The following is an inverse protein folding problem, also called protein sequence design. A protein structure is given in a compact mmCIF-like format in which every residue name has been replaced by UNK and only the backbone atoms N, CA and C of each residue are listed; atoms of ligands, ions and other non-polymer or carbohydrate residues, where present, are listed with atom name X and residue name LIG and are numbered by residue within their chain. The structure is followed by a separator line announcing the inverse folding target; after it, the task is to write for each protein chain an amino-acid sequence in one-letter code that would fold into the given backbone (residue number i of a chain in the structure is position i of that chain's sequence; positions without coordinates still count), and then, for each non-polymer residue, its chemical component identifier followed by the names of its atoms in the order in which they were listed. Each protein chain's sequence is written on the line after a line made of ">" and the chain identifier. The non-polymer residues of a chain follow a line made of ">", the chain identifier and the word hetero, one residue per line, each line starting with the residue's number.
data_IF_862293465889
#
_entry.id   IF_862293465889
#
_cell.length_a   1.000
_cell.length_b   1.000
_cell.length_c   1.000
_cell.angle_alpha   90.00
_cell.angle_beta   90.00
_cell.angle_gamma   90.00
#
_symmetry.space_group_name_H-M   'P 1'
#
loop_
_entity.id
_entity.type
_entity.pdbx_description
1 polymer ?
#
# COMPACT_ATOMS: atom_id res chain seq x y z
N UNK A 1 -7.02 13.43 0.66
CA UNK A 1 -7.41 14.21 1.40
C UNK A 1 -6.75 15.84 1.37
N UNK A 2 -7.86 16.23 1.90
CA UNK A 2 -7.38 18.66 2.13
C UNK A 2 -6.47 18.08 2.95
N UNK A 3 -5.58 19.39 2.86
CA UNK A 3 -4.19 19.63 3.16
C UNK A 3 -4.80 21.51 4.12
N UNK A 4 -5.91 21.71 3.87
CA UNK A 4 -6.44 23.15 4.52
C UNK A 4 -7.01 22.72 6.26
N UNK A 5 -6.67 24.12 6.62
CA UNK A 5 -7.24 24.23 8.34
C UNK A 5 -8.57 23.96 8.30
N UNK A 6 -9.53 24.13 7.69
CA UNK A 6 -10.74 23.10 7.83
C UNK A 6 -10.72 21.92 8.13
N UNK A 7 -9.84 21.33 6.76
CA UNK A 7 -9.61 19.51 6.77
C UNK A 7 -8.88 19.11 8.49
N UNK A 8 -8.15 19.86 8.68
CA UNK A 8 -7.56 19.95 9.96
C UNK A 8 -8.48 19.79 11.07
N UNK A 9 -8.74 21.12 10.95
CA UNK A 9 -10.16 21.05 11.95
C UNK A 9 -11.66 19.97 12.48
N UNK A 10 -11.62 19.14 11.06
CA UNK A 10 -12.07 18.17 10.62
C UNK A 10 -12.09 16.73 11.01
N UNK A 11 -10.67 16.72 11.42
CA UNK A 11 -9.91 15.40 11.33
C UNK A 11 -10.11 14.15 12.33
N UNK A 12 -10.78 14.88 13.59
CA UNK A 12 -11.60 13.86 14.27
C UNK A 12 -12.61 13.02 13.48
N UNK A 13 -13.67 13.82 12.78
CA UNK A 13 -14.55 13.40 12.40
C UNK A 13 -14.39 12.56 10.82
N UNK A 14 -13.11 13.32 9.75
CA UNK A 14 -12.78 12.61 9.15
C UNK A 14 -12.09 11.15 8.88
N UNK A 15 -11.37 10.88 10.58
CA UNK A 15 -10.82 10.05 10.62
C UNK A 15 -11.56 8.55 10.98
N UNK A 16 -12.59 9.24 11.89
CA UNK A 16 -13.96 8.16 12.46
C UNK A 16 -14.67 7.60 11.78
N UNK A 17 -15.50 8.62 10.91
CA UNK A 17 -16.41 8.18 9.80
C UNK A 17 -16.33 8.05 8.82
N UNK A 18 -15.26 8.61 7.79
CA UNK A 18 -14.74 8.57 6.16
C UNK A 18 -13.66 7.91 5.86
N UNK A 19 -12.32 7.89 7.46
CA UNK A 19 -11.80 6.25 6.92
C UNK A 19 -11.56 5.38 6.31
N UNK A 20 -10.71 4.70 5.39
CA UNK A 20 -10.97 3.32 4.74
C UNK A 20 -10.01 2.90 4.80
N UNK A 21 -9.93 1.38 5.04
CA UNK A 21 -8.69 0.78 4.96
C UNK A 21 -8.38 0.45 3.78
N UNK A 22 -6.98 0.57 3.03
CA UNK A 22 -6.27 0.51 1.69
C UNK A 22 -6.70 1.19 1.04
N UNK A 23 -7.07 2.68 1.13
CA UNK A 23 -7.56 3.92 0.27
C UNK A 23 -6.78 4.96 0.57
N UNK A 24 -7.14 5.86 -0.62
CA UNK A 24 -6.26 6.94 -0.30
C UNK A 24 -7.25 7.89 0.70
N UNK A 25 -8.29 7.59 1.57
CA UNK A 25 -9.03 7.81 2.90
C UNK A 25 -8.09 7.56 3.86
N UNK A 26 -7.09 7.70 4.46
CA UNK A 26 -6.41 7.93 5.80
C UNK A 26 -5.73 6.81 5.50
N UNK A 27 -5.66 5.71 4.84
CA UNK A 27 -5.57 4.12 4.94
C UNK A 27 -5.75 3.83 6.48
N UNK A 28 -6.99 4.29 7.09
CA UNK A 28 -7.59 3.67 8.15
C UNK A 28 -8.78 4.27 8.72
N UNK A 29 -9.13 3.69 9.71
CA UNK A 29 -10.02 4.12 11.09
C UNK A 29 -10.07 4.33 11.82
N UNK A 30 -10.44 5.66 12.49
CA UNK A 30 -9.88 5.29 14.03
C UNK A 30 -11.48 5.01 15.27
N UNK A 31 -11.49 4.23 15.94
CA UNK A 31 -12.40 3.61 16.61
C UNK A 31 -13.16 5.09 17.03
N UNK A 32 -14.42 4.88 16.88
CA UNK A 32 -15.62 5.50 17.69
C UNK A 32 -15.44 6.71 19.00
N UNK A 33 -14.60 5.35 19.73
CA UNK A 33 -14.62 5.82 21.30
C UNK A 33 -13.37 7.31 21.67
N UNK A 34 -12.56 7.09 20.26
CA UNK A 34 -11.21 8.70 20.65
C UNK A 34 -12.70 9.57 20.38
N UNK A 35 -13.55 9.54 19.56
CA UNK A 35 -13.88 10.94 18.84
C UNK A 35 -15.14 11.28 20.20
N UNK A 36 -15.86 10.15 20.97
CA UNK A 36 -16.64 10.58 21.82
C UNK A 36 -15.80 11.30 23.18
N UNK A 37 -14.47 10.92 23.47
CA UNK A 37 -13.82 11.07 24.44
C UNK A 37 -13.37 12.66 24.10
N UNK A 38 -13.29 13.72 22.94
CA UNK A 38 -12.30 14.41 22.79
C UNK A 38 -12.67 15.64 23.88
N UNK A 39 -14.03 15.71 24.36
CA UNK A 39 -14.78 16.70 25.46
C UNK A 39 -13.99 17.04 26.71
N UNK A 40 -13.44 15.43 26.97
CA UNK A 40 -12.49 15.84 28.24
C UNK A 40 -10.97 16.46 28.13
N UNK A 41 -10.84 16.74 26.69
CA UNK A 41 -9.44 17.64 26.92
C UNK A 41 -9.66 19.14 27.05
N UNK A 42 -10.98 19.75 27.60
CA UNK A 42 -11.51 21.11 27.94
C UNK A 42 -11.19 21.38 29.24
N UNK A 43 -10.93 19.90 29.72
CA UNK A 43 -11.20 20.53 31.58
C UNK A 43 -10.00 19.68 32.07
N UNK A 44 -8.97 19.72 30.95
CA UNK A 44 -7.37 19.41 31.53
C UNK A 44 -6.61 20.82 31.57
N UNK A 45 -5.81 20.40 32.83
CA UNK A 45 -5.16 21.48 33.63
C UNK A 45 -4.04 22.09 32.59
N UNK A 46 -3.25 23.27 33.10
CA UNK A 46 -2.11 23.42 32.19
C UNK A 46 -1.23 23.02 32.68
N UNK A 47 -0.69 21.59 33.70
CA UNK A 47 0.16 20.81 34.07
C UNK A 47 0.21 19.75 33.02
N UNK A 48 -0.88 19.73 31.68
CA UNK A 48 -1.15 18.97 30.82
C UNK A 48 -0.51 19.28 29.61
N UNK A 49 -0.18 20.51 29.63
CA UNK A 49 0.18 21.45 28.63
C UNK A 49 1.63 20.98 27.68
N UNK A 50 2.70 20.28 28.15
CA UNK A 50 3.54 19.81 27.38
C UNK A 50 3.07 18.39 26.42
N UNK A 51 2.70 17.92 26.93
CA UNK A 51 1.65 16.52 26.51
C UNK A 51 1.04 17.01 24.99
N UNK A 52 -0.01 18.10 25.21
CA UNK A 52 -0.84 18.57 24.39
C UNK A 52 -0.30 19.19 23.21
N UNK A 53 0.77 20.26 23.58
CA UNK A 53 1.78 20.53 22.67
C UNK A 53 2.56 19.32 21.90
N UNK A 54 2.66 18.39 22.61
CA UNK A 54 3.88 17.31 21.53
C UNK A 54 2.28 16.58 20.74
N UNK A 55 1.15 16.57 21.78
CA UNK A 55 0.46 15.72 20.70
C UNK A 55 0.01 16.54 19.39
N UNK A 56 -0.31 17.43 19.44
CA UNK A 56 -0.62 18.44 18.15
C UNK A 56 0.61 18.59 17.22
N UNK A 57 2.05 19.04 17.98
CA UNK A 57 3.00 18.96 16.85
C UNK A 57 2.79 17.66 15.89
N UNK A 58 2.77 16.53 16.63
CA UNK A 58 2.80 15.16 15.52
C UNK A 58 1.51 15.08 14.93
N UNK A 59 0.40 16.10 15.59
CA UNK A 59 -0.74 15.77 14.62
C UNK A 59 -0.53 16.53 13.48
N UNK A 60 0.09 17.52 13.72
CA UNK A 60 0.16 18.87 12.41
C UNK A 60 1.47 18.05 11.74
N UNK A 61 2.51 17.40 12.02
CA UNK A 61 3.22 16.41 11.16
C UNK A 61 2.90 15.42 10.21
N UNK A 62 2.07 14.86 10.86
CA UNK A 62 1.18 13.57 10.56
C UNK A 62 0.50 14.58 9.47
N UNK A 63 -0.45 15.24 8.93
CA UNK A 63 -1.80 16.14 8.67
C UNK A 63 -0.78 16.51 7.60
N UNK A 64 0.23 17.22 7.29
CA UNK A 64 1.13 17.76 6.32
C UNK A 64 1.67 16.96 5.68
N UNK A 65 1.97 15.57 5.92
CA UNK A 65 2.54 14.30 5.21
C UNK A 65 2.18 13.78 4.78
N UNK A 66 2.40 12.14 5.49
CA UNK A 66 1.55 10.99 4.54
C UNK A 66 0.00 10.92 4.69
N UNK A 67 -0.67 11.29 6.01
CA UNK A 67 -2.08 11.37 6.18
C UNK A 67 -2.58 10.05 6.69
N UNK A 68 -1.89 8.83 6.82
CA UNK A 68 -2.06 7.40 6.90
C UNK A 68 -2.35 7.16 8.48
N UNK A 69 -3.57 6.95 8.66
CA UNK A 69 -3.85 6.09 9.66
C UNK A 69 -3.40 5.15 10.51
N UNK A 70 -2.45 4.06 10.05
CA UNK A 70 -1.37 3.18 11.05
C UNK A 70 -0.25 4.08 11.56
N UNK A 71 0.13 5.27 11.15
CA UNK A 71 1.11 5.90 11.46
C UNK A 71 0.74 6.73 12.57
N UNK A 72 -0.56 6.92 13.15
CA UNK A 72 -1.03 7.42 14.48
C UNK A 72 -1.09 6.82 15.97
N UNK A 73 -0.42 5.32 15.40
CA UNK A 73 -0.56 4.70 16.77
C UNK A 73 0.47 5.16 17.90
N UNK A 74 1.09 6.06 17.89
CA UNK A 74 2.14 6.80 18.75
C UNK A 74 1.35 8.00 19.33
N UNK A 75 0.89 9.04 18.64
CA UNK A 75 0.23 9.67 19.18
C UNK A 75 -1.38 9.77 19.85
N UNK A 76 -1.53 8.65 19.50
CA UNK A 76 -3.11 8.18 20.12
C UNK A 76 -2.98 7.54 21.30
N UNK A 77 -1.31 7.19 21.65
CA UNK A 77 -1.31 6.68 22.94
C UNK A 77 -1.07 7.64 24.01
N UNK A 78 -0.47 9.11 23.35
CA UNK A 78 -0.81 10.04 23.85
C UNK A 78 -2.15 10.93 24.26
N UNK A 79 -3.05 10.43 23.50
CA UNK A 79 -4.30 11.25 23.01
C UNK A 79 -4.75 10.22 23.99
N UNK A 80 -4.94 9.34 24.08
CA UNK A 80 -5.49 8.11 25.43
C UNK A 80 -5.44 8.70 27.01
N UNK A 81 -3.73 8.81 26.78
CA UNK A 81 -3.42 9.46 28.21
C UNK A 81 -4.42 10.91 28.90
N UNK A 82 -4.01 11.78 27.95
CA UNK A 82 -4.78 12.88 27.75
C UNK A 82 -6.22 12.93 28.16
N UNK A 83 -6.74 11.72 27.19
CA UNK A 83 -8.18 11.52 27.44
C UNK A 83 -8.81 11.43 28.72
N UNK A 84 -7.41 10.19 29.32
CA UNK A 84 -8.02 9.93 30.47
C UNK A 84 -7.98 10.70 32.14
N UNK A 85 -6.88 11.50 31.95
CA UNK A 85 -6.50 12.84 32.16
C UNK A 85 -7.38 13.83 32.71
N UNK A 86 -8.32 13.79 31.12
CA UNK A 86 -8.69 15.35 31.45
C UNK A 86 -10.11 14.28 31.48
N UNK A 87 -10.60 13.30 31.84
CA UNK A 87 -11.90 12.76 32.62
C UNK A 87 -11.29 12.83 34.01
N UNK A 88 -10.29 12.02 35.11
CA UNK A 88 -10.31 12.37 36.30
C UNK A 88 -10.02 13.61 36.13
N UNK A 89 -9.47 14.63 35.79
CA UNK A 89 -9.92 16.25 36.13
C UNK A 89 -11.52 16.59 36.38
N UNK A 90 -12.36 16.37 34.97
CA UNK A 90 -13.48 16.33 34.73
C UNK A 90 -14.17 16.19 36.00
N UNK A 91 -14.05 14.74 36.61
CA UNK A 91 -14.93 14.42 37.20
C UNK A 91 -14.45 14.55 38.91
N UNK A 92 -13.52 14.88 39.04
CA UNK A 92 -12.69 15.42 40.44
C UNK A 92 -13.23 17.09 40.29
N UNK A 93 -13.66 17.79 39.69
CA UNK A 93 -14.30 19.45 39.36
C UNK A 93 -15.62 19.11 40.00
N UNK A 94 -16.35 18.31 40.13
CA UNK A 94 -18.11 18.13 40.03
C UNK A 94 -18.54 17.72 41.65
N UNK A 95 -19.71 18.54 42.10
CA UNK A 95 -20.13 17.82 43.54
C UNK A 95 -20.05 16.29 43.33
N UNK A 96 -20.27 15.72 44.37
CA UNK A 96 -20.34 14.61 44.26
C UNK A 96 -21.82 13.81 43.74
N UNK A 97 -22.88 14.18 44.56
CA UNK A 97 -23.73 13.93 43.41
C UNK A 97 -23.79 13.70 42.09
N UNK A 98 -23.62 15.18 41.74
CA UNK A 98 -23.62 15.35 39.46
C UNK A 98 -22.66 14.46 39.75
N UNK A 99 -21.62 13.94 40.12
CA UNK A 99 -20.20 13.05 39.59
C UNK A 99 -20.88 12.00 39.43
N UNK A 100 -21.75 11.05 40.23
CA UNK A 100 -22.74 9.67 40.70
C UNK A 100 -23.48 9.75 39.12
N UNK A 101 -24.16 10.75 38.65
CA UNK A 101 -25.20 10.95 37.74
C UNK A 101 -24.01 11.11 36.41
N UNK A 102 -23.29 11.93 36.04
CA UNK A 102 -22.61 12.45 34.74
C UNK A 102 -21.57 10.66 34.78
N UNK A 103 -21.41 10.17 36.05
CA UNK A 103 -20.35 8.62 35.68
C UNK A 103 -21.56 8.09 35.18
N UNK A 104 -22.48 7.51 36.05
CA UNK A 104 -23.62 6.68 35.08
C UNK A 104 -23.72 6.93 33.71
N UNK A 105 -24.13 7.85 33.04
CA UNK A 105 -24.35 8.75 31.76
C UNK A 105 -23.27 8.64 30.88
N UNK A 106 -21.89 8.89 31.56
CA UNK A 106 -20.84 8.04 31.11
C UNK A 106 -20.22 6.82 30.58
N UNK A 107 -20.78 6.19 31.49
CA UNK A 107 -20.28 4.43 31.49
C UNK A 107 -20.75 3.91 30.23
N UNK A 108 -22.57 4.43 30.36
CA UNK A 108 -23.19 4.25 29.21
C UNK A 108 -22.79 4.71 27.81
N UNK A 109 -22.09 5.42 27.36
CA UNK A 109 -21.69 6.06 26.38
C UNK A 109 -20.55 5.47 26.03
N UNK A 110 -19.57 4.99 27.27
CA UNK A 110 -18.01 3.92 27.26
C UNK A 110 -18.39 2.66 26.40
N UNK A 111 -19.92 1.99 27.16
CA UNK A 111 -20.57 0.78 26.44
C UNK A 111 -21.04 1.22 25.35
N UNK A 112 -21.35 1.80 24.86
CA UNK A 112 -22.12 2.33 23.88
C UNK A 112 -21.06 2.10 22.46
N UNK A 113 -19.92 2.62 22.91
CA UNK A 113 -18.41 3.09 22.07
C UNK A 113 -18.10 1.91 21.82
N UNK A 114 -17.80 1.28 22.80
CA UNK A 114 -17.19 -0.04 22.98
C UNK A 114 -17.40 -1.61 21.95
N UNK A 115 -19.13 -1.64 22.24
CA UNK A 115 -19.97 -2.56 21.22
C UNK A 115 -20.31 -1.68 19.98
N UNK A 116 -19.57 -0.47 19.73
CA UNK A 116 -19.42 0.05 18.44
C UNK A 116 -18.46 -0.40 17.49
N UNK A 117 -17.24 -0.19 18.35
CA UNK A 117 -15.65 -0.55 17.82
C UNK A 117 -15.75 -2.23 17.81
N UNK A 118 -16.53 -3.21 18.62
CA UNK A 118 -16.49 -4.47 18.76
C UNK A 118 -17.26 -5.04 17.36
N UNK A 119 -18.32 -4.14 16.74
CA UNK A 119 -18.95 -4.37 15.77
C UNK A 119 -18.15 -3.94 14.68
N UNK A 120 -17.32 -3.19 14.50
CA UNK A 120 -16.38 -2.48 13.13
C UNK A 120 -15.41 -3.73 13.48
N UNK A 121 -14.49 -4.24 14.11
CA UNK A 121 -13.58 -5.23 14.28
C UNK A 121 -14.39 -6.88 13.93
N UNK A 122 -15.66 -7.11 14.16
CA UNK A 122 -16.60 -7.72 13.78
C UNK A 122 -16.64 -8.37 12.41
N UNK A 123 -16.86 -6.96 11.85
CA UNK A 123 -17.57 -6.58 10.54
C UNK A 123 -15.97 -7.40 9.73
N UNK A 124 -14.85 -6.85 9.91
CA UNK A 124 -13.08 -7.21 9.71
C UNK A 124 -13.02 -8.43 9.59
N UNK A 125 -13.44 -8.83 11.11
CA UNK A 125 -13.19 -10.14 11.13
C UNK A 125 -14.58 -11.32 9.86
N UNK A 126 -15.70 -10.75 9.76
CA UNK A 126 -16.25 -11.67 9.33
C UNK A 126 -16.18 -11.69 7.37
N UNK A 127 -15.23 -10.52 7.60
CA UNK A 127 -14.64 -10.21 5.80
C UNK A 127 -13.62 -11.14 5.22
N UNK A 128 -12.63 -11.16 6.44
CA UNK A 128 -11.41 -12.04 6.25
C UNK A 128 -11.86 -13.81 6.68
N UNK A 129 -13.02 -14.00 7.69
CA UNK A 129 -13.19 -15.07 7.70
C UNK A 129 -12.11 -16.03 8.05
N UNK A 130 -11.47 -15.97 9.07
CA UNK A 130 -10.37 -16.65 9.60
C UNK A 130 -10.28 -18.03 10.24
N UNK A 131 -11.75 -18.32 10.50
CA UNK A 131 -12.08 -19.38 11.72
C UNK A 131 -12.05 -20.63 10.78
N UNK A 132 -12.04 -21.08 9.29
CA UNK A 132 -11.57 -22.24 8.50
C UNK A 132 -10.30 -22.57 8.98
N UNK A 133 -9.55 -21.51 8.24
CA UNK A 133 -8.16 -21.87 8.56
C UNK A 133 -7.74 -22.11 10.17
N UNK A 134 -8.01 -21.06 11.25
CA UNK A 134 -7.57 -21.24 12.55
C UNK A 134 -7.86 -23.12 12.98
N UNK A 135 -9.21 -23.15 12.61
CA UNK A 135 -10.06 -24.73 13.29
C UNK A 135 -9.05 -25.91 11.94
N UNK A 136 -8.10 -25.85 10.98
CA UNK A 136 -7.53 -26.65 10.60
C UNK A 136 -8.42 -27.43 9.38
N UNK A 137 -9.21 -26.83 8.73
CA UNK A 137 -10.86 -27.07 8.20
C UNK A 137 -10.30 -26.43 6.77
N UNK A 138 -9.65 -25.44 6.56
CA UNK A 138 -8.95 -24.83 5.09
C UNK A 138 -7.51 -24.94 5.56
N UNK A 139 -7.31 -25.19 4.69
CA UNK A 139 -5.65 -25.79 4.57
C UNK A 139 -4.98 -23.52 4.00
N UNK A 140 -3.78 -23.71 4.13
CA UNK A 140 -3.33 -22.25 3.95
C UNK A 140 -3.25 -21.61 2.24
N UNK A 141 -3.39 -22.61 1.46
CA UNK A 141 -3.20 -21.77 -0.44
C UNK A 141 -4.60 -21.30 -0.31
N UNK A 142 -6.09 -22.18 -0.14
CA UNK A 142 -7.23 -21.73 -0.57
C UNK A 142 -7.17 -20.08 0.32
N UNK A 143 -7.12 -20.35 1.65
CA UNK A 143 -7.26 -19.00 2.47
C UNK A 143 -6.30 -17.57 1.78
N UNK A 144 -5.07 -17.93 1.24
CA UNK A 144 -3.96 -16.89 0.82
C UNK A 144 -4.83 -16.55 -0.76
N UNK A 145 -5.22 -18.02 -1.34
CA UNK A 145 -5.99 -17.65 -2.40
C UNK A 145 -6.94 -16.48 -2.44
N UNK A 146 -7.64 -16.67 -1.60
CA UNK A 146 -9.32 -15.63 -1.04
C UNK A 146 -8.55 -14.37 -0.34
N UNK A 147 -7.77 -14.14 0.24
CA UNK A 147 -7.43 -13.20 1.09
C UNK A 147 -6.03 -11.79 0.18
N UNK A 148 -5.35 -12.67 -0.11
CA UNK A 148 -4.00 -11.91 -1.37
C UNK A 148 -4.26 -12.48 -2.47
N UNK A 149 -4.59 -11.09 -3.21
CA UNK A 149 -5.74 -11.02 -5.02
C UNK A 149 -3.88 -11.46 -6.06
N UNK A 150 -2.55 -11.16 -5.64
CA UNK A 150 -1.97 -11.21 -6.67
C UNK A 150 -1.29 -12.80 -6.25
N UNK A 151 -1.92 -13.70 -5.11
CA UNK A 151 -1.53 -15.03 -4.54
C UNK A 151 -1.21 -16.42 -5.74
N UNK A 152 -2.54 -16.27 -6.29
CA UNK A 152 -2.69 -16.84 -7.52
C UNK A 152 -1.32 -17.19 -8.62
N UNK A 153 -1.20 -15.93 -9.00
CA UNK A 153 -0.30 -15.58 -9.74
C UNK A 153 1.61 -16.09 -9.66
N UNK A 154 1.67 -15.77 -7.87
CA UNK A 154 2.87 -15.98 -7.30
C UNK A 154 3.07 -17.66 -7.20
N UNK A 155 1.88 -18.31 -7.20
CA UNK A 155 1.83 -20.14 -7.04
C UNK A 155 2.49 -20.69 -8.15
N UNK A 156 1.75 -19.65 -9.67
CA UNK A 156 1.87 -20.27 -10.72
C UNK A 156 3.40 -19.91 -11.57
N UNK A 157 4.11 -18.24 -11.04
CA UNK A 157 5.03 -18.17 -11.40
C UNK A 157 6.26 -18.86 -10.35
N UNK A 158 6.16 -19.50 -9.15
CA UNK A 158 6.82 -20.40 -8.73
C UNK A 158 7.12 -22.05 -9.56
N UNK A 159 5.99 -22.55 -10.01
CA UNK A 159 6.11 -23.62 -10.84
C UNK A 159 6.75 -23.26 -12.31
N UNK A 160 6.61 -22.20 -12.76
CA UNK A 160 7.08 -22.05 -14.03
C UNK A 160 8.05 -21.49 -14.46
N UNK A 161 8.70 -20.98 -13.39
CA UNK A 161 10.00 -20.16 -13.41
C UNK A 161 10.77 -21.38 -12.68
N UNK A 162 12.59 -21.77 -13.26
CA UNK A 162 13.47 -22.05 -13.44
C UNK A 162 13.98 -21.93 -11.77
N UNK A 163 14.64 -22.73 -11.16
CA UNK A 163 15.53 -22.62 -9.98
C UNK A 163 16.13 -21.24 -9.72
N UNK A 164 16.96 -21.15 -10.44
CA UNK A 164 18.39 -20.51 -10.56
C UNK A 164 17.54 -18.91 -11.59
N UNK A 165 16.46 -18.72 -11.89
CA UNK A 165 15.82 -17.94 -13.26
C UNK A 165 15.33 -17.06 -11.91
N UNK A 166 15.95 -15.60 -12.27
CA UNK A 166 15.36 -14.03 -11.07
C UNK A 166 14.13 -13.16 -12.06
N UNK A 167 13.34 -13.04 -11.21
CA UNK A 167 12.10 -12.08 -11.39
C UNK A 167 12.37 -10.97 -11.14
N UNK A 168 11.83 -9.78 -12.25
CA UNK A 168 11.97 -8.38 -11.55
C UNK A 168 10.69 -8.62 -10.82
N UNK A 169 9.89 -7.97 -9.97
CA UNK A 169 8.68 -7.56 -9.22
C UNK A 169 8.57 -6.41 -9.33
N UNK A 170 7.26 -5.73 -9.98
CA UNK A 170 6.79 -4.44 -10.08
C UNK A 170 5.44 -4.27 -9.84
N UNK A 171 5.12 -3.45 -9.31
CA UNK A 171 4.03 -3.33 -8.64
C UNK A 171 2.69 -4.69 -8.26
N UNK A 172 3.61 -5.67 -7.63
CA UNK A 172 3.30 -6.49 -6.81
C UNK A 172 3.03 -6.55 -5.36
N UNK A 173 2.74 -5.30 -4.67
CA UNK A 173 2.29 -4.88 -3.25
C UNK A 173 3.20 -5.38 -2.15
N UNK A 174 4.91 -5.10 -2.48
CA UNK A 174 6.21 -5.67 -1.77
C UNK A 174 5.60 -7.41 -1.23
N UNK A 175 4.79 -7.91 -1.82
CA UNK A 175 4.79 -9.81 -1.25
C UNK A 175 5.89 -10.46 -2.13
N UNK A 176 7.43 -9.80 -2.52
CA UNK A 176 7.82 -11.10 -2.76
C UNK A 176 8.50 -12.17 -1.77
N UNK A 177 7.81 -12.44 -0.66
CA UNK A 177 7.81 -13.54 0.48
C UNK A 177 7.14 -14.30 0.00
N UNK A 178 6.08 -14.10 -0.82
CA UNK A 178 5.51 -15.52 -1.63
C UNK A 178 6.43 -15.95 -2.58
N UNK A 179 7.23 -15.50 -3.02
CA UNK A 179 7.86 -16.15 -4.52
C UNK A 179 9.26 -16.91 -3.68
N UNK A 180 9.02 -17.99 -4.24
CA UNK A 180 9.93 -19.37 -3.82
C UNK A 180 11.29 -19.00 -4.73
N UNK A 181 11.56 -18.72 -5.95
CA UNK A 181 12.15 -18.31 -6.88
C UNK A 181 12.93 -16.91 -6.59
N UNK A 182 14.31 -16.89 -7.07
CA UNK A 182 15.36 -15.38 -6.88
C UNK A 182 14.30 -14.58 -7.43
N UNK A 183 14.17 -13.60 -6.86
CA UNK A 183 13.80 -12.14 -7.10
C UNK A 183 14.11 -10.71 -7.00
N UNK A 184 14.06 -9.78 -7.77
CA UNK A 184 14.42 -8.41 -7.02
C UNK A 184 13.08 -7.91 -7.31
N UNK A 185 13.08 -6.52 -5.82
CA UNK A 185 11.99 -5.76 -6.04
C UNK A 185 12.28 -4.58 -5.39
N UNK A 186 11.87 -3.67 -5.63
CA UNK A 186 11.54 -2.14 -4.72
C UNK A 186 10.96 -2.18 -3.57
N UNK A 187 11.74 -1.65 -2.61
CA UNK A 187 11.27 -1.69 -1.32
C UNK A 187 9.90 -0.60 -1.23
N UNK A 188 10.14 0.40 -1.46
CA UNK A 188 9.20 1.57 -1.38
C UNK A 188 8.47 2.14 -2.65
N UNK A 189 9.36 2.20 -3.66
CA UNK A 189 8.53 2.62 -4.97
C UNK A 189 9.03 1.16 -6.12
N UNK A 190 8.12 0.34 -6.35
CA UNK A 190 8.16 -0.71 -6.70
C UNK A 190 8.43 -0.72 -8.20
N UNK A 191 7.95 0.43 -9.04
CA UNK A 191 8.63 0.78 -10.03
C UNK A 191 10.18 1.49 -10.18
N UNK A 192 10.47 1.64 -9.71
CA UNK A 192 11.90 2.83 -9.68
C UNK A 192 13.23 2.09 -10.48
N UNK A 193 13.48 1.05 -10.18
CA UNK A 193 14.39 0.07 -10.87
C UNK A 193 13.75 -0.15 -12.63
N UNK A 194 12.89 -0.16 -12.69
CA UNK A 194 12.60 -0.57 -14.13
C UNK A 194 12.10 0.62 -14.64
N UNK A 195 11.56 2.03 -14.00
CA UNK A 195 11.72 3.21 -14.30
C UNK A 195 13.21 3.72 -14.91
N UNK A 196 14.37 4.20 -13.93
CA UNK A 196 15.32 3.62 -14.11
C UNK A 196 16.46 3.30 -15.28
N UNK A 197 15.49 2.42 -15.25
CA UNK A 197 15.87 1.46 -16.85
C UNK A 197 15.63 2.13 -18.38
N UNK A 198 14.19 2.15 -18.26
CA UNK A 198 13.80 2.99 -19.15
C UNK A 198 14.21 4.38 -18.93
N UNK A 199 14.84 5.05 -18.41
CA UNK A 199 14.70 6.51 -18.80
C UNK A 199 16.47 6.66 -18.98
N UNK A 200 16.74 5.44 -18.84
CA UNK A 200 18.72 5.75 -18.99
C UNK A 200 18.72 5.15 -20.39
N UNK A 201 18.02 3.97 -20.65
CA UNK A 201 18.24 3.37 -22.10
C UNK A 201 16.70 3.33 -23.00
N UNK A 202 17.41 4.38 -23.95
CA UNK A 202 16.65 4.38 -24.99
C UNK A 202 16.13 3.44 -25.97
N UNK A 203 17.01 2.64 -26.29
CA UNK A 203 16.93 1.23 -27.15
C UNK A 203 16.56 0.12 -26.25
N UNK A 204 15.30 -0.52 -26.88
CA UNK A 204 14.92 -1.77 -26.20
C UNK A 204 15.93 -3.26 -26.59
N UNK A 205 17.14 -2.46 -26.82
CA UNK A 205 18.38 -3.86 -27.15
C UNK A 205 19.54 -3.46 -25.97
N UNK A 206 19.49 -2.06 -25.42
CA UNK A 206 20.34 -1.71 -23.97
C UNK A 206 19.67 -2.26 -22.81
N UNK A 207 18.29 -2.11 -22.62
CA UNK A 207 17.15 -2.50 -21.58
C UNK A 207 17.88 -4.41 -21.54
N UNK A 208 17.38 -5.08 -22.81
CA UNK A 208 17.53 -6.30 -22.29
C UNK A 208 19.15 -6.34 -22.28
N UNK A 209 19.93 -5.60 -22.21
CA UNK A 209 21.37 -5.89 -21.59
C UNK A 209 21.36 -5.49 -20.07
N UNK A 210 20.97 -4.51 -20.08
CA UNK A 210 21.35 -3.72 -18.28
C UNK A 210 20.34 -5.12 -17.25
N UNK A 211 19.07 -6.04 -18.55
CA UNK A 211 18.24 -6.46 -17.46
C UNK A 211 19.12 -7.84 -17.06
N UNK A 212 19.96 -8.43 -18.38
CA UNK A 212 20.91 -9.38 -18.16
C UNK A 212 22.01 -9.34 -17.33
N UNK A 213 22.54 -8.32 -17.31
CA UNK A 213 23.26 -7.76 -16.38
C UNK A 213 23.29 -7.70 -14.60
N UNK A 214 21.67 -7.46 -14.59
CA UNK A 214 21.47 -7.60 -13.49
C UNK A 214 21.15 -9.82 -12.73
N UNK A 215 20.98 -10.15 -13.70
CA UNK A 215 21.04 -11.83 -13.75
C UNK A 215 18.94 -11.90 -13.96
N UNK A 216 18.39 -10.65 -14.74
CA UNK A 216 17.08 -10.85 -14.47
C UNK A 216 16.88 -11.29 -15.68
N UNK A 217 15.72 -12.92 -15.72
CA UNK A 217 15.43 -13.21 -16.57
C UNK A 217 14.05 -13.15 -17.27
N UNK A 218 12.95 -12.70 -16.28
CA UNK A 218 11.37 -12.29 -15.83
C UNK A 218 11.07 -11.24 -15.50
N UNK A 219 9.79 -10.62 -16.02
CA UNK A 219 9.20 -9.46 -15.17
C UNK A 219 7.61 -9.93 -14.95
N UNK A 220 7.27 -10.18 -13.79
CA UNK A 220 6.04 -10.00 -12.86
C UNK A 220 5.64 -8.74 -12.84
N UNK A 221 4.17 -8.14 -13.13
CA UNK A 221 3.82 -7.31 -12.96
C UNK A 221 2.78 -7.10 -13.19
N UNK A 222 2.35 -6.05 -12.31
CA UNK A 222 0.58 -5.61 -12.26
C UNK A 222 0.26 -4.83 -13.69
N UNK A 223 -0.46 -4.98 -14.72
CA UNK A 223 -0.93 -4.34 -16.12
C UNK A 223 -1.70 -3.44 -15.63
N UNK A 224 -2.32 -2.88 -15.04
CA UNK A 224 -3.22 -1.81 -14.54
C UNK A 224 -2.59 -0.83 -13.73
N UNK A 225 -1.38 -1.16 -13.25
CA UNK A 225 -0.61 0.02 -12.31
C UNK A 225 0.87 0.60 -13.47
N UNK A 226 0.81 -0.38 -14.10
CA UNK A 226 1.91 -0.17 -14.86
C UNK A 226 1.64 0.61 -16.29
N UNK A 227 0.46 -0.12 -17.42
CA UNK A 227 -0.35 0.43 -18.14
C UNK A 227 -1.45 1.40 -17.99
N UNK A 228 -1.99 1.31 -16.91
CA UNK A 228 -3.61 1.59 -16.91
C UNK A 228 -3.57 3.22 -16.52
N UNK A 229 -4.70 4.07 -16.48
CA UNK A 229 -4.73 5.55 -16.67
C UNK A 229 -3.90 5.73 -15.19
N UNK A 230 -3.90 5.50 -14.32
CA UNK A 230 -3.33 5.46 -12.96
C UNK A 230 -1.63 4.96 -12.90
N UNK A 231 -1.40 4.66 -14.22
CA UNK A 231 0.27 4.47 -14.17
C UNK A 231 1.29 5.96 -13.29
N UNK A 232 2.14 5.59 -12.72
CA UNK A 232 3.45 6.05 -12.30
C UNK A 232 4.25 6.34 -13.59
N UNK A 233 4.68 5.60 -14.19
CA UNK A 233 4.68 5.49 -15.62
C UNK A 233 4.23 6.58 -17.07
N UNK A 234 4.85 7.42 -17.52
CA UNK A 234 4.39 8.57 -18.64
C UNK A 234 4.03 7.84 -19.75
N UNK A 235 3.57 8.35 -20.61
CA UNK A 235 2.90 8.06 -21.61
C UNK A 235 3.98 7.45 -23.00
N UNK A 236 5.24 7.95 -22.95
CA UNK A 236 6.40 7.78 -23.27
C UNK A 236 7.41 6.21 -22.79
N UNK A 237 7.51 6.79 -21.58
CA UNK A 237 7.64 5.32 -20.84
C UNK A 237 7.36 4.02 -21.46
N UNK A 238 5.66 4.12 -21.11
CA UNK A 238 4.88 3.03 -21.18
C UNK A 238 5.40 2.56 -22.36
N UNK A 239 4.89 3.21 -23.73
CA UNK A 239 5.71 3.11 -24.97
C UNK A 239 6.65 2.38 -25.38
N UNK A 240 7.64 2.83 -24.52
CA UNK A 240 8.89 2.12 -24.63
C UNK A 240 9.01 0.71 -24.10
N UNK A 241 8.31 0.55 -22.88
CA UNK A 241 8.14 -0.70 -22.35
C UNK A 241 7.37 -1.56 -22.83
N UNK A 242 6.34 -1.13 -24.04
CA UNK A 242 5.50 -2.00 -24.60
C UNK A 242 6.00 -2.01 -25.71
N UNK A 243 7.07 -1.80 -26.62
CA UNK A 243 7.75 -1.79 -27.57
C UNK A 243 9.02 -2.89 -27.04
N UNK A 244 9.72 -2.79 -25.86
CA UNK A 244 10.65 -3.67 -25.51
C UNK A 244 9.81 -5.47 -24.97
N UNK A 245 8.21 -5.26 -24.47
CA UNK A 245 8.11 -6.41 -24.18
C UNK A 245 7.32 -7.33 -25.22
N UNK A 246 6.90 -6.51 -26.42
CA UNK A 246 6.87 -6.93 -28.00
C UNK A 246 7.91 -7.43 -28.41
N UNK A 247 8.85 -7.25 -28.59
CA UNK A 247 10.50 -7.52 -29.30
C UNK A 247 11.20 -8.51 -29.11
N UNK A 248 11.12 -8.70 -27.36
CA UNK A 248 12.26 -9.02 -26.57
C UNK A 248 11.57 -9.99 -25.73
N UNK A 249 10.10 -10.22 -25.38
CA UNK A 249 9.82 -10.92 -24.27
C UNK A 249 8.41 -11.65 -24.96
N UNK A 250 8.57 -12.82 -24.03
CA UNK A 250 7.72 -14.06 -24.30
C UNK A 250 6.71 -13.59 -23.80
N UNK A 251 5.33 -13.82 -23.05
CA UNK A 251 4.22 -13.84 -22.39
C UNK A 251 3.84 -15.26 -21.90
N UNK A 252 3.94 -15.29 -20.85
CA UNK A 252 4.21 -16.81 -20.45
C UNK A 252 2.96 -17.29 -19.60
N UNK A 253 2.22 -16.21 -18.99
CA UNK A 253 1.43 -16.23 -18.04
C UNK A 253 0.38 -14.99 -17.84
N UNK A 254 -0.81 -15.24 -18.06
CA UNK A 254 -1.99 -14.16 -17.60
C UNK A 254 -2.88 -14.42 -16.43
N UNK A 255 -2.67 -13.83 -15.56
CA UNK A 255 -3.78 -14.49 -14.56
C UNK A 255 -4.20 -12.99 -13.60
N UNK A 256 -5.55 -12.55 -14.38
CA UNK A 256 -6.51 -11.01 -13.65
C UNK A 256 -5.56 -9.98 -14.73
N UNK A 257 -5.40 -9.29 -13.34
CA UNK A 257 -4.29 -7.79 -14.09
C UNK A 257 -3.07 -8.41 -13.99
N UNK A 258 -2.28 -9.79 -13.51
CA UNK A 258 -0.86 -9.62 -13.49
C UNK A 258 -0.55 -10.78 -14.74
N UNK A 259 1.12 -10.00 -14.83
CA UNK A 259 0.99 -10.90 -16.35
C UNK A 259 2.57 -10.75 -16.18
N UNK A 260 3.17 -12.27 -16.42
CA UNK A 260 4.45 -12.85 -16.26
C UNK A 260 4.85 -13.25 -17.72
N UNK A 261 6.11 -12.23 -18.01
CA UNK A 261 6.69 -12.51 -19.29
C UNK A 261 8.16 -13.02 -19.27
N UNK A 262 8.56 -13.51 -19.90
CA UNK A 262 10.25 -14.82 -20.17
C UNK A 262 11.18 -13.45 -20.98
N UNK A 263 12.37 -13.07 -20.58
CA UNK A 263 13.08 -12.28 -21.69
C UNK A 263 13.77 -13.55 -22.74
N UNK A 264 13.29 -13.38 -24.22
CA UNK A 264 14.56 -13.91 -24.85
C UNK A 264 15.59 -13.13 -25.15
N UNK A 265 16.84 -13.48 -24.06
CA UNK A 265 17.61 -13.59 -24.32
C UNK A 265 19.23 -14.01 -25.11
N UNK A 266 18.44 -14.91 -26.16
CA UNK A 266 19.13 -15.45 -27.04
C UNK A 266 18.92 -15.04 -28.33
N UNK A 267 18.54 -13.83 -28.52
CA UNK A 267 18.85 -13.18 -29.72
C UNK A 267 19.82 -12.45 -30.26
N UNK A 268 20.62 -13.86 -30.58
CA UNK A 268 21.78 -13.62 -31.44
C UNK A 268 21.90 -12.27 -32.09
N UNK A 269 22.82 -11.31 -31.76
CA UNK A 269 23.48 -10.10 -32.15
C UNK A 269 23.79 -10.50 -33.67
N UNK A 270 23.83 -11.60 -34.55
CA UNK A 270 24.23 -11.23 -35.66
C UNK A 270 22.92 -11.03 -36.85
N UNK A 271 21.68 -10.77 -36.90
CA UNK A 271 21.13 -10.13 -37.57
C UNK A 271 21.56 -8.46 -38.14
N UNK A 272 21.81 -7.97 -37.00
CA UNK A 272 22.21 -6.27 -37.18
C UNK A 272 22.91 -6.27 -38.24
N UNK A 273 24.65 -6.61 -38.53
CA UNK A 273 25.07 -6.21 -39.59
C UNK A 273 24.92 -6.52 -40.93
N UNK A 274 23.74 -7.43 -41.47
CA UNK A 274 23.41 -7.41 -43.23
C UNK A 274 22.10 -6.62 -43.67
N UNK A 275 21.72 -5.67 -42.58
CA UNK A 275 21.11 -4.54 -43.61
C UNK A 275 22.20 -3.39 -43.80
N UNK A 276 23.23 -2.95 -43.81
CA UNK A 276 24.33 -2.44 -44.22
C UNK A 276 24.79 -2.19 -45.95
N UNK A 277 24.34 -3.63 -46.49
CA UNK A 277 24.32 -3.56 -48.08
C UNK A 277 23.34 -3.36 -48.90
N UNK A 278 22.65 -2.91 -48.79
CA UNK A 278 21.85 -1.71 -49.69
C UNK A 278 22.34 -0.86 -50.70
N UNK A 279 23.51 -1.12 -51.40
CA UNK A 279 23.78 -0.32 -52.41
C UNK A 279 23.04 0.49 -53.15
N UNK A 280 22.98 1.51 -53.34
CA UNK A 280 22.55 2.63 -54.02
C UNK A 280 22.00 2.21 -55.24
N UNK A 281 21.16 2.20 -55.86
CA UNK A 281 20.70 2.08 -57.49
C UNK A 281 20.44 3.22 -58.17
N UNK A 282 21.29 3.91 -59.13
CA UNK A 282 21.35 4.98 -59.64
C UNK A 282 20.07 5.27 -60.83
N UNK A 283 19.32 5.92 -60.19
CA UNK A 283 18.51 6.50 -61.09
C UNK A 283 19.12 6.92 -62.63
N UNK A 284 18.88 6.62 -63.56
CA UNK A 284 18.91 7.41 -64.51
C UNK A 284 17.32 7.63 -65.47
N UNK A 285 17.53 8.48 -65.86
CA UNK A 285 16.39 9.79 -66.80
C UNK A 285 15.04 9.25 -66.87
#
# INVERSE_FOLDING_TARGET
>A
MGHGILDFLLLPINLTFFGQPHSLKFDGQIGFLYFLLLPALFALRRQSAPLVIMLSLFMVFWFTQTQQARLLGTPFAFLAILLIKGLEEWFSSKPSKVSITWGKQFLIVLILGLIFNTVLIAKVWAKVDPLPYILHRESREPFLMRQIKPYPVYLSANHLVEPDEKILLVYMQNLGFLMDKPFFSDSVFEDHTLKKIIDEEVYAGDIINKLKSMGITHILFNHQFTFGKNSALSPGERGILKNFLSLHAQRILVKNEFFLYRFMLDLNTEDSNNTSGLRSIPLNH
#
